data_IF_192322131904
#
_entry.id   IF_192322131904
#
_cell.length_a   1.000
_cell.length_b   1.000
_cell.length_c   1.000
_cell.angle_alpha   90.00
_cell.angle_beta   90.00
_cell.angle_gamma   90.00
#
_symmetry.space_group_name_H-M   'P 1'
#
loop_
_entity.id
_entity.type
_entity.pdbx_description
1 polymer ?
#
# COMPACT_ATOMS: atom_id res chain seq x y z
N UNK A 1 28.81 48.74 -0.45
CA UNK A 1 28.46 48.62 -1.41
C UNK A 1 27.96 47.20 -2.03
N UNK A 2 29.18 46.17 -2.12
CA UNK A 2 29.24 45.18 -2.38
C UNK A 2 28.14 44.23 -2.08
N UNK A 3 28.24 44.11 -0.29
CA UNK A 3 27.30 43.79 0.07
C UNK A 3 25.65 43.58 0.53
N UNK A 4 25.79 45.35 0.00
CA UNK A 4 23.95 45.45 -0.69
C UNK A 4 23.66 44.53 -1.80
N UNK A 5 24.47 44.87 -2.53
CA UNK A 5 23.99 43.97 -4.14
C UNK A 5 23.74 42.35 -3.93
N UNK A 6 24.66 41.81 -3.04
CA UNK A 6 24.56 40.62 -3.27
C UNK A 6 23.39 40.11 -2.43
N UNK A 7 22.96 40.96 -1.36
CA UNK A 7 21.74 41.16 -0.53
C UNK A 7 20.66 41.15 -1.52
N UNK A 8 20.70 42.15 -2.48
CA UNK A 8 19.46 42.21 -3.31
C UNK A 8 19.47 41.29 -4.27
N UNK A 9 20.46 40.64 -5.15
CA UNK A 9 20.48 39.67 -5.94
C UNK A 9 19.67 38.18 -5.19
N UNK A 10 20.45 37.93 -4.15
CA UNK A 10 19.60 36.89 -2.98
C UNK A 10 18.26 37.00 -3.04
N UNK A 11 17.66 38.14 -3.04
CA UNK A 11 16.45 38.53 -2.62
C UNK A 11 15.97 38.43 -4.11
N UNK A 12 16.23 38.66 -4.80
CA UNK A 12 15.38 38.61 -6.36
C UNK A 12 15.24 36.91 -6.88
N UNK A 13 16.46 36.13 -6.26
CA UNK A 13 16.35 34.74 -6.98
C UNK A 13 15.31 33.79 -5.88
N UNK A 14 15.13 34.40 -4.31
CA UNK A 14 14.17 33.97 -3.59
C UNK A 14 12.41 34.33 -4.28
N UNK A 15 12.14 34.93 -4.79
CA UNK A 15 10.78 35.23 -5.24
C UNK A 15 10.84 34.04 -6.77
N UNK A 16 11.56 33.61 -7.12
CA UNK A 16 11.32 32.46 -8.30
C UNK A 16 11.50 31.23 -8.11
N UNK A 17 11.16 30.79 -7.06
CA UNK A 17 11.46 29.24 -5.97
C UNK A 17 10.60 28.47 -7.03
N UNK A 18 9.47 29.30 -7.37
CA UNK A 18 7.88 28.13 -8.05
C UNK A 18 7.81 28.09 -9.24
N UNK A 19 9.03 28.77 -10.05
CA UNK A 19 9.04 28.76 -11.21
C UNK A 19 10.05 28.17 -12.37
N UNK A 20 9.89 26.59 -11.53
CA UNK A 20 10.03 25.53 -12.42
C UNK A 20 11.31 24.33 -12.52
N UNK A 21 12.35 24.44 -11.34
CA UNK A 21 13.37 23.45 -10.72
C UNK A 21 12.29 22.86 -9.85
N UNK A 22 11.43 21.96 -10.01
CA UNK A 22 11.32 20.78 -8.90
C UNK A 22 12.15 19.45 -9.65
N UNK A 23 12.69 19.10 -8.95
CA UNK A 23 13.70 17.77 -9.41
C UNK A 23 12.21 16.55 -10.24
N UNK A 24 10.92 16.48 -9.30
CA UNK A 24 10.00 15.11 -9.72
C UNK A 24 9.57 15.88 -11.45
N UNK A 25 9.64 16.94 -11.57
CA UNK A 25 8.87 17.22 -12.90
C UNK A 25 9.79 17.50 -14.24
N UNK A 26 10.95 18.15 -13.74
CA UNK A 26 12.21 18.15 -14.43
C UNK A 26 13.07 17.18 -14.40
N UNK A 27 13.89 16.73 -13.76
CA UNK A 27 14.23 15.37 -13.91
C UNK A 27 13.95 14.32 -14.50
N UNK A 28 13.21 13.67 -13.93
CA UNK A 28 12.18 12.25 -14.07
C UNK A 28 11.30 12.21 -15.32
N UNK A 29 10.48 12.86 -15.41
CA UNK A 29 9.59 12.91 -16.12
C UNK A 29 9.11 13.77 -16.90
N UNK A 30 10.23 15.28 -16.82
CA UNK A 30 10.27 15.92 -17.64
C UNK A 30 9.15 15.82 -18.97
N UNK A 31 9.12 15.00 -20.01
CA UNK A 31 8.91 15.05 -21.01
C UNK A 31 7.55 14.02 -21.05
N UNK A 32 7.42 13.09 -20.03
CA UNK A 32 5.98 12.59 -20.25
C UNK A 32 5.19 13.06 -19.80
N UNK A 33 3.60 12.61 -20.32
CA UNK A 33 2.17 12.78 -20.30
C UNK A 33 2.13 13.10 -18.66
N UNK A 34 2.83 12.41 -18.07
CA UNK A 34 2.73 12.35 -16.29
C UNK A 34 3.36 13.65 -15.73
N UNK A 35 4.56 13.59 -16.40
CA UNK A 35 5.05 14.90 -15.62
C UNK A 35 4.36 16.34 -16.06
N UNK A 36 3.95 16.18 -17.46
CA UNK A 36 2.80 17.29 -17.90
C UNK A 36 1.30 17.80 -16.92
N UNK A 37 0.76 16.44 -16.55
CA UNK A 37 -0.02 16.74 -15.48
C UNK A 37 0.51 16.55 -14.29
N UNK A 38 1.43 16.58 -13.51
CA UNK A 38 1.83 17.29 -12.36
C UNK A 38 2.28 18.52 -12.24
N UNK A 39 3.11 19.05 -13.92
CA UNK A 39 2.92 20.73 -13.62
C UNK A 39 1.33 21.68 -13.88
N UNK A 40 0.50 20.67 -14.67
CA UNK A 40 -0.56 20.97 -14.79
C UNK A 40 -1.61 21.53 -13.72
N UNK A 41 -1.46 20.12 -12.70
CA UNK A 41 -1.80 20.54 -11.05
C UNK A 41 -1.70 21.38 -10.09
N UNK A 42 0.10 21.63 -10.02
CA UNK A 42 0.65 22.68 -9.77
C UNK A 42 0.16 23.87 -9.92
N UNK A 43 0.04 24.48 -11.26
CA UNK A 43 -0.60 25.56 -11.38
C UNK A 43 -1.87 25.80 -10.98
N UNK A 44 -3.03 24.79 -10.58
CA UNK A 44 -4.34 25.17 -10.54
C UNK A 44 -3.78 25.18 -8.76
N UNK A 45 -3.35 24.11 -8.22
CA UNK A 45 -2.96 24.11 -6.63
C UNK A 45 -3.12 25.85 -6.42
N UNK A 46 -2.46 26.48 -7.12
CA UNK A 46 -2.00 27.87 -7.11
C UNK A 46 -2.57 28.61 -7.29
N UNK A 47 -4.16 28.57 -7.75
CA UNK A 47 -5.52 29.33 -8.59
C UNK A 47 -5.05 30.18 -9.70
N UNK A 48 -4.14 29.88 -10.47
CA UNK A 48 -3.27 30.17 -11.80
C UNK A 48 -3.60 28.99 -13.24
N UNK A 49 -4.72 28.22 -12.41
CA UNK A 49 -4.94 27.63 -14.05
C UNK A 49 -5.86 26.42 -13.65
N UNK A 50 -6.59 26.02 -14.12
CA UNK A 50 -7.94 24.82 -14.47
C UNK A 50 -7.00 23.34 -14.25
N UNK A 51 -7.93 23.15 -13.21
CA UNK A 51 -7.56 21.70 -12.59
C UNK A 51 -7.47 20.69 -13.49
N UNK A 52 -6.42 19.97 -14.04
CA UNK A 52 -6.56 18.91 -14.75
C UNK A 52 -7.30 17.47 -14.06
N UNK A 53 -8.41 17.05 -15.01
CA UNK A 53 -9.38 16.24 -14.27
C UNK A 53 -8.59 14.53 -14.24
N UNK A 54 -7.75 14.54 -15.29
CA UNK A 54 -7.57 12.87 -15.75
C UNK A 54 -5.90 12.85 -15.85
N UNK A 55 -5.67 11.45 -14.56
CA UNK A 55 -4.33 10.97 -14.88
C UNK A 55 -3.37 10.24 -15.65
N UNK A 56 -2.76 11.02 -16.44
CA UNK A 56 -2.42 9.61 -17.57
C UNK A 56 -1.53 8.79 -16.82
N UNK A 57 -2.16 7.40 -17.34
CA UNK A 57 -1.58 5.83 -16.48
C UNK A 57 -0.79 5.80 -17.72
N UNK A 58 0.45 5.60 -17.24
CA UNK A 58 1.81 4.57 -18.59
C UNK A 58 1.43 3.65 -17.61
N UNK A 59 0.77 2.18 -18.86
CA UNK A 59 0.88 1.25 -18.47
C UNK A 59 2.08 0.47 -19.62
N UNK A 60 2.53 -0.46 -19.04
CA UNK A 60 3.12 -1.34 -20.05
C UNK A 60 1.45 -2.13 -20.41
N UNK A 61 0.35 -1.67 -21.45
CA UNK A 61 -0.27 -2.59 -21.62
C UNK A 61 0.04 -4.14 -22.00
N UNK A 62 0.67 -4.44 -21.45
CA UNK A 62 1.14 -5.87 -21.88
C UNK A 62 0.70 -6.57 -20.98
N UNK A 63 -0.86 -6.95 -20.55
CA UNK A 63 -1.56 -8.01 -20.09
C UNK A 63 -0.86 -9.61 -20.87
N UNK A 64 -0.18 -10.39 -19.80
CA UNK A 64 0.32 -11.54 -20.43
C UNK A 64 -0.89 -12.14 -21.14
N UNK A 65 -0.39 -12.96 -22.22
CA UNK A 65 -1.51 -13.73 -23.02
C UNK A 65 -1.41 -15.10 -21.79
N UNK A 66 -2.58 -15.75 -22.20
CA UNK A 66 -2.69 -17.13 -21.54
C UNK A 66 -1.43 -18.05 -21.62
N UNK A 67 -0.89 -17.53 -22.83
CA UNK A 67 0.17 -18.49 -23.00
C UNK A 67 1.50 -18.30 -22.29
N UNK A 68 1.70 -16.40 -22.37
CA UNK A 68 2.72 -16.62 -21.46
C UNK A 68 2.52 -16.55 -19.94
N UNK A 69 1.42 -16.62 -19.72
CA UNK A 69 1.08 -17.11 -18.51
C UNK A 69 1.56 -18.50 -18.01
N UNK A 70 1.29 -19.49 -19.10
CA UNK A 70 1.04 -20.99 -18.88
C UNK A 70 2.13 -21.45 -18.27
N UNK A 71 3.50 -21.06 -18.46
CA UNK A 71 4.87 -21.74 -18.28
C UNK A 71 5.23 -22.80 -19.08
N UNK A 72 6.38 -23.61 -18.75
CA UNK A 72 6.30 -24.60 -19.57
C UNK A 72 5.75 -25.84 -18.58
N UNK A 73 4.26 -26.59 -19.56
CA UNK A 73 3.43 -27.84 -19.42
C UNK A 73 4.06 -28.20 -18.19
N UNK A 74 3.96 -28.25 -17.22
CA UNK A 74 3.62 -29.38 -15.56
C UNK A 74 3.83 -30.86 -16.46
N UNK A 75 4.72 -31.28 -15.95
CA UNK A 75 4.77 -32.99 -16.50
C UNK A 75 3.34 -33.54 -16.33
N UNK A 76 2.93 -34.19 -17.07
CA UNK A 76 1.25 -34.75 -17.15
C UNK A 76 2.20 -35.87 -15.75
N UNK A 77 0.98 -35.59 -14.56
CA UNK A 77 0.58 -36.39 -13.68
C UNK A 77 0.05 -37.53 -14.48
N UNK A 78 -0.43 -38.76 -13.71
CA UNK A 78 -0.89 -39.68 -14.13
C UNK A 78 -2.60 -38.94 -13.78
N UNK A 79 -3.20 -39.95 -14.94
CA UNK A 79 -4.28 -39.42 -14.52
C UNK A 79 -5.43 -39.92 -13.54
N UNK A 80 -6.27 -38.81 -12.82
CA UNK A 80 -6.81 -39.08 -11.82
C UNK A 80 -8.42 -39.06 -12.27
N UNK A 81 -8.93 -39.54 -11.53
CA UNK A 81 -10.52 -39.94 -12.22
C UNK A 81 -11.31 -38.28 -12.98
N UNK A 82 -12.15 -38.45 -13.26
CA UNK A 82 -13.09 -37.14 -14.19
C UNK A 82 -13.57 -36.60 -12.56
N UNK A 83 -13.11 -35.53 -12.53
CA UNK A 83 -13.76 -34.59 -11.81
C UNK A 83 -14.32 -33.69 -12.78
N UNK A 84 -15.37 -33.66 -12.60
CA UNK A 84 -16.53 -32.77 -13.45
C UNK A 84 -16.08 -31.71 -12.92
N UNK A 85 -16.15 -30.56 -13.34
CA UNK A 85 -15.50 -29.50 -13.81
C UNK A 85 -16.67 -28.55 -13.45
N UNK A 86 -17.40 -28.56 -12.45
CA UNK A 86 -18.38 -27.31 -11.75
C UNK A 86 -18.00 -26.48 -12.22
N UNK A 87 -18.18 -25.33 -13.08
CA UNK A 87 -17.60 -24.10 -13.65
C UNK A 87 -18.11 -23.27 -12.24
N UNK A 88 -16.49 -22.73 -12.47
CA UNK A 88 -16.26 -21.68 -11.14
C UNK A 88 -17.34 -20.71 -11.28
N UNK A 89 -18.17 -20.47 -10.65
CA UNK A 89 -18.71 -19.14 -10.60
C UNK A 89 -18.27 -17.83 -10.94
N UNK A 90 -18.30 -17.51 -12.21
CA UNK A 90 -18.01 -16.27 -13.02
C UNK A 90 -17.73 -15.18 -12.04
N UNK A 91 -17.27 -14.34 -10.80
CA UNK A 91 -17.11 -13.43 -10.07
C UNK A 91 -17.29 -11.86 -11.08
N UNK A 92 -18.69 -11.75 -9.98
CA UNK A 92 -19.25 -10.55 -11.32
C UNK A 92 -18.56 -9.34 -11.54
N UNK A 93 -18.56 -8.22 -12.22
CA UNK A 93 -17.71 -7.14 -12.47
C UNK A 93 -18.04 -6.21 -11.51
N UNK A 94 -19.22 -6.63 -11.06
CA UNK A 94 -19.89 -5.38 -10.33
C UNK A 94 -20.21 -6.15 -8.12
N UNK A 95 -19.06 -7.30 -8.27
CA UNK A 95 -18.95 -7.76 -6.99
C UNK A 95 -18.71 -7.15 -6.07
N UNK A 96 -20.01 -6.52 -5.38
CA UNK A 96 -19.64 -5.40 -4.33
C UNK A 96 -19.11 -6.18 -3.08
N UNK A 97 -17.70 -5.69 -2.66
CA UNK A 97 -17.10 -5.16 -1.54
C UNK A 97 -17.96 -5.37 -0.60
N UNK A 98 -18.26 -6.85 0.70
CA UNK A 98 -19.28 -6.56 1.41
C UNK A 98 -18.89 -5.79 2.63
N UNK A 99 -19.58 -4.27 2.10
CA UNK A 99 -19.74 -3.51 3.44
C UNK A 99 -20.66 -3.72 4.23
N UNK A 100 -21.28 -4.94 4.37
CA UNK A 100 -22.41 -5.04 5.52
C UNK A 100 -22.00 -6.67 5.91
N UNK A 101 -22.14 -6.65 6.99
CA UNK A 101 -22.00 -8.05 8.19
C UNK A 101 -20.94 -7.39 9.26
N UNK A 102 -21.23 -7.86 10.32
CA UNK A 102 -20.98 -7.29 11.69
C UNK A 102 -19.03 -6.42 11.54
N UNK A 103 -18.36 -6.96 10.53
CA UNK A 103 -17.35 -6.32 9.99
C UNK A 103 -17.04 -5.84 8.55
N UNK A 104 -17.27 -4.34 7.88
CA UNK A 104 -17.40 -4.33 6.67
C UNK A 104 -15.69 -3.50 6.95
N UNK A 105 -15.06 -4.16 5.36
CA UNK A 105 -14.17 -3.76 4.99
C UNK A 105 -12.75 -4.13 6.40
N UNK A 106 -12.74 -4.29 6.87
CA UNK A 106 -11.85 -4.89 8.21
C UNK A 106 -11.54 -6.51 7.41
N UNK A 107 -12.40 -7.54 7.91
CA UNK A 107 -12.34 -8.88 7.61
C UNK A 107 -11.36 -9.28 6.42
N UNK A 108 -11.94 -8.57 4.98
CA UNK A 108 -11.08 -8.66 4.05
C UNK A 108 -9.08 -8.35 3.95
N UNK A 109 -9.06 -6.80 4.25
CA UNK A 109 -7.99 -6.46 4.89
C UNK A 109 -6.87 -7.86 6.00
N UNK A 110 -7.53 -8.34 6.89
CA UNK A 110 -6.73 -9.11 7.69
C UNK A 110 -6.87 -10.59 7.65
N UNK A 111 -7.86 -10.82 6.45
CA UNK A 111 -7.39 -11.78 5.24
C UNK A 111 -6.70 -12.20 4.78
N UNK A 112 -6.65 -11.25 4.06
CA UNK A 112 -5.51 -10.72 2.83
C UNK A 112 -4.19 -10.68 3.99
N UNK A 113 -3.89 -9.82 5.02
CA UNK A 113 -2.45 -9.51 5.31
C UNK A 113 -1.98 -11.38 6.01
N UNK A 114 -3.58 -12.25 6.47
CA UNK A 114 -3.22 -13.01 7.13
C UNK A 114 -2.35 -14.07 6.28
N UNK A 115 -2.77 -13.94 4.92
CA UNK A 115 -1.67 -14.85 3.73
C UNK A 115 -0.75 -14.32 3.06
N UNK A 116 -0.43 -12.76 3.73
CA UNK A 116 0.71 -12.08 2.73
C UNK A 116 2.01 -12.37 4.02
N UNK A 117 1.43 -12.61 5.25
CA UNK A 117 2.40 -12.87 6.17
C UNK A 117 2.63 -14.41 6.65
N UNK A 118 3.64 -14.69 6.24
CA UNK A 118 3.59 -16.49 6.95
C UNK A 118 4.09 -16.79 8.32
N UNK A 119 4.80 -16.64 8.95
CA UNK A 119 5.51 -16.90 10.13
C UNK A 119 4.52 -17.18 11.30
N UNK A 120 4.83 -17.51 12.10
CA UNK A 120 4.16 -18.00 13.25
C UNK A 120 4.00 -16.60 14.06
N UNK A 121 2.61 -16.74 14.93
CA UNK A 121 3.05 -15.67 16.54
C UNK A 121 4.26 -16.04 17.31
N UNK A 122 4.82 -14.82 17.49
CA UNK A 122 6.73 -14.89 17.92
C UNK A 122 7.56 -14.62 17.90
N UNK A 123 7.20 -15.12 16.09
CA UNK A 123 7.98 -15.14 15.29
C UNK A 123 9.14 -14.01 14.56
N UNK A 124 10.25 -13.01 15.53
CA UNK A 124 10.67 -11.92 15.14
C UNK A 124 11.08 -12.07 13.80
N UNK A 125 10.14 -11.47 12.95
CA UNK A 125 10.40 -11.34 11.20
C UNK A 125 10.72 -10.02 10.86
N UNK A 126 10.39 -8.76 11.86
CA UNK A 126 10.57 -7.53 11.84
C UNK A 126 11.43 -7.35 12.84
N UNK A 127 13.09 -6.68 12.00
CA UNK A 127 13.61 -5.95 13.25
C UNK A 127 13.53 -4.87 13.56
N UNK A 128 13.21 -4.80 15.03
CA UNK A 128 12.99 -3.43 15.88
C UNK A 128 14.22 -3.21 16.79
N UNK A 129 14.99 -2.10 16.77
CA UNK A 129 15.90 -1.79 17.51
C UNK A 129 15.13 -0.78 18.94
N UNK A 130 14.31 -1.27 19.23
CA UNK A 130 13.36 -0.66 20.45
C UNK A 130 12.29 -1.15 20.23
N UNK A 131 11.38 -1.21 21.72
CA UNK A 131 10.10 -0.86 21.72
C UNK A 131 9.83 -0.93 23.44
N UNK A 132 8.88 -1.04 24.17
CA UNK A 132 8.24 -1.28 25.62
C UNK A 132 6.74 -1.99 25.04
N UNK A 133 6.87 -2.90 25.79
CA UNK A 133 6.11 -4.02 26.19
C UNK A 133 4.49 -2.92 26.89
N UNK A 134 5.04 -2.35 27.89
CA UNK A 134 4.05 -1.77 28.53
C UNK A 134 3.53 -0.52 27.54
N UNK A 135 4.36 -0.05 26.92
CA UNK A 135 3.52 1.26 25.87
C UNK A 135 2.49 0.30 24.79
N UNK A 136 3.18 -0.84 24.39
CA UNK A 136 2.28 -1.77 23.41
C UNK A 136 0.81 -2.70 23.92
N UNK A 137 0.89 -2.40 25.16
CA UNK A 137 -0.05 -2.91 26.12
C UNK A 137 -1.06 -1.75 26.60
N UNK A 138 -0.25 -0.39 26.66
CA UNK A 138 -1.15 0.94 26.81
C UNK A 138 -1.67 0.62 25.39
N UNK A 139 -1.25 1.00 24.27
CA UNK A 139 -1.62 1.27 23.10
C UNK A 139 -2.68 0.22 22.50
N UNK A 140 -2.44 -1.09 23.04
CA UNK A 140 -3.59 -2.36 22.79
C UNK A 140 -5.25 -2.01 23.32
N UNK A 141 -4.90 -1.38 24.57
CA UNK A 141 -5.86 -0.95 25.15
C UNK A 141 -7.17 -0.03 25.07
N UNK A 142 -6.24 0.95 23.83
CA UNK A 142 -7.34 1.78 23.00
C UNK A 142 -7.76 1.11 22.19
N UNK A 143 -8.21 0.30 21.73
CA UNK A 143 -8.97 -0.95 20.67
C UNK A 143 -9.98 -1.41 21.41
N UNK A 144 -11.26 -1.37 20.23
CA UNK A 144 -12.40 -2.65 21.07
C UNK A 144 -11.93 -4.18 20.87
N UNK A 145 -10.99 -3.88 20.05
CA UNK A 145 -10.75 -5.74 19.64
C UNK A 145 -9.06 -5.95 19.13
N UNK A 146 -8.70 -6.75 19.12
CA UNK A 146 -7.52 -7.25 18.39
C UNK A 146 -7.59 -6.86 16.82
N UNK A 147 -8.71 -7.46 16.33
CA UNK A 147 -8.73 -7.20 14.93
C UNK A 147 -8.99 -5.62 14.80
N UNK A 148 -9.34 -5.07 15.36
CA UNK A 148 -9.43 -3.46 15.25
C UNK A 148 -7.50 -2.98 15.17
N UNK A 149 -6.99 -3.68 16.11
CA UNK A 149 -5.99 -2.61 16.64
C UNK A 149 -4.63 -3.19 15.15
N UNK A 150 -5.02 -4.66 15.07
CA UNK A 150 -4.32 -5.36 13.60
C UNK A 150 -4.29 -4.25 12.53
N UNK A 151 -5.89 -3.50 12.23
CA UNK A 151 -6.38 -3.52 11.11
C UNK A 151 -5.83 -1.95 11.39
N UNK A 152 -5.66 -1.21 12.37
CA UNK A 152 -5.12 0.13 12.48
C UNK A 152 -3.58 0.28 12.29
N UNK A 153 -3.02 -0.72 12.74
CA UNK A 153 -1.57 -1.14 12.75
C UNK A 153 -1.16 -1.14 11.24
N UNK A 154 -1.94 -1.88 10.44
CA UNK A 154 -1.24 -2.27 9.32
C UNK A 154 -1.90 -0.47 8.19
N UNK A 155 -2.99 0.34 8.55
CA UNK A 155 -3.63 1.40 8.23
C UNK A 155 -1.81 2.32 8.30
N UNK A 156 -1.57 2.08 9.51
CA UNK A 156 -0.67 3.15 9.85
C UNK A 156 1.09 2.71 9.15
N UNK A 157 0.98 1.90 8.06
CA UNK A 157 2.48 1.16 7.47
C UNK A 157 3.18 0.43 8.71
N UNK A 158 2.22 -0.20 9.15
CA UNK A 158 2.94 -1.61 9.66
C UNK A 158 3.04 -2.88 8.82
N UNK A 159 3.84 -3.53 9.05
CA UNK A 159 4.60 -4.30 9.85
C UNK A 159 5.96 -3.74 9.91
N UNK A 160 5.85 -2.35 9.02
CA UNK A 160 7.52 -2.03 8.56
C UNK A 160 7.95 -1.05 9.05
N UNK A 161 7.31 -0.26 9.89
CA UNK A 161 7.25 1.45 10.63
C UNK A 161 6.79 1.32 11.82
N UNK A 162 6.24 0.49 11.77
CA UNK A 162 5.48 0.30 13.48
C UNK A 162 5.48 1.95 14.12
N UNK A 163 4.92 3.02 13.91
CA UNK A 163 4.91 4.23 14.60
C UNK A 163 4.13 4.34 16.31
N UNK A 164 3.76 3.46 16.60
CA UNK A 164 2.97 3.69 17.87
C UNK A 164 3.77 2.28 18.94
N UNK A 165 4.83 1.46 18.12
CA UNK A 165 5.58 0.35 18.94
C UNK A 165 4.63 -0.09 19.39
N UNK A 166 3.58 -0.59 19.01
CA UNK A 166 2.27 -1.83 18.53
C UNK A 166 3.16 -3.18 18.63
N UNK A 167 4.46 -3.72 18.22
CA UNK A 167 4.65 -4.86 17.80
C UNK A 167 6.40 -4.90 18.12
N UNK A 168 6.66 -4.92 19.61
CA UNK A 168 7.88 -4.78 20.18
C UNK A 168 8.71 -6.42 19.85
N UNK A 169 8.14 -7.17 19.73
CA UNK A 169 8.34 -8.80 19.90
C UNK A 169 8.82 -8.54 18.37
N UNK A 170 8.14 -7.49 17.23
CA UNK A 170 8.35 -7.84 15.52
C UNK A 170 8.40 -8.94 14.72
N UNK A 171 6.67 -9.96 15.22
CA UNK A 171 6.44 -10.73 14.39
C UNK A 171 4.98 -10.31 13.81
N UNK A 172 4.83 -9.16 13.35
CA UNK A 172 3.87 -8.45 12.62
C UNK A 172 2.40 -8.53 13.02
N UNK A 173 2.06 -8.87 14.57
CA UNK A 173 0.98 -9.59 14.82
C UNK A 173 0.98 -8.49 16.06
N UNK A 174 -0.29 -7.41 15.98
CA UNK A 174 -0.23 -6.84 18.05
C UNK A 174 -1.40 -7.38 18.26
N UNK A 175 -1.13 -7.10 19.45
CA UNK A 175 -2.46 -7.13 20.69
C UNK A 175 -3.09 -8.33 20.61
N UNK A 176 -2.27 -9.53 20.46
CA UNK A 176 -2.38 -10.79 20.57
C UNK A 176 -3.45 -11.54 19.63
N UNK A 177 -3.29 -10.82 18.30
CA UNK A 177 -3.94 -10.94 16.99
C UNK A 177 -3.45 -12.46 16.11
N UNK A 178 -3.92 -13.39 15.77
CA UNK A 178 -3.72 -14.43 15.34
C UNK A 178 -4.36 -14.54 14.00
N UNK A 179 -3.12 -15.09 13.37
CA UNK A 179 -3.84 -15.23 12.05
C UNK A 179 -4.14 -16.48 11.28
N UNK A 180 -4.01 -17.38 12.09
CA UNK A 180 -4.09 -18.89 11.98
C UNK A 180 -5.86 -19.33 11.65
N UNK A 181 -6.59 -18.41 12.38
CA UNK A 181 -7.93 -18.61 11.85
C UNK A 181 -8.17 -18.31 10.54
N UNK A 182 -7.47 -17.20 10.33
CA UNK A 182 -8.00 -16.30 8.77
C UNK A 182 -6.96 -17.46 7.69
N UNK A 183 -5.86 -17.94 7.81
CA UNK A 183 -5.53 -19.21 6.74
C UNK A 183 -5.80 -20.18 6.83
N UNK A 184 -6.58 -20.69 7.69
CA UNK A 184 -7.43 -21.95 7.30
C UNK A 184 -8.55 -22.01 6.47
N UNK A 185 -8.21 -22.80 4.87
CA UNK A 185 -8.99 -22.81 4.37
C UNK A 185 -10.71 -23.86 3.89
N UNK A 186 -11.59 -22.69 4.23
CA UNK A 186 -12.54 -23.82 4.68
C UNK A 186 -13.39 -24.50 3.20
N UNK A 187 -12.80 -25.48 3.26
CA UNK A 187 -12.96 -26.56 2.26
C UNK A 187 -13.60 -27.76 3.16
#
# INVERSE_FOLDING_TARGET
MRTLMILSVLALAACNENAGWNPNYAGINANTPYGKYLREREVALHGKGATPQVIPIVLPAKAPTAEEIAGTAPRKAAAAAPVTETARPAVPANAQVAQSGPYPGSTPVLVRYAHAEQQAPGTATYRRSGGSVDAAARACRSYASADAAQTAFIAAGGPVIDPRGMDPDGDGFVCGWDPRPYRQSRL
#
